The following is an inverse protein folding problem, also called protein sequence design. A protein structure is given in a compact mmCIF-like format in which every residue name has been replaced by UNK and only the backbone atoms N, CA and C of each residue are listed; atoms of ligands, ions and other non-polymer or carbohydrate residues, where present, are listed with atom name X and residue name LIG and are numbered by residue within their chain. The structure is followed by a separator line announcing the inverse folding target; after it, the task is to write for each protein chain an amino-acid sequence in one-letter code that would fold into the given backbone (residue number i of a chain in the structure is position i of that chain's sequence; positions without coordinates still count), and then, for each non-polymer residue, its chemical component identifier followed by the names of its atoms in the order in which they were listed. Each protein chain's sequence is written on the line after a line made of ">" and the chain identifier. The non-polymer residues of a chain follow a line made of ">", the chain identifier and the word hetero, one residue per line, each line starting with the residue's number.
data_IF_414409586966
#
_entry.id   IF_414409586966
#
_cell.length_a   1.000
_cell.length_b   1.000
_cell.length_c   1.000
_cell.angle_alpha   90.00
_cell.angle_beta   90.00
_cell.angle_gamma   90.00
#
_symmetry.space_group_name_H-M   'P 1'
#
loop_
_entity.id
_entity.type
_entity.pdbx_description
1 polymer ?
#
# COMPACT_ATOMS: atom_id res chain seq x y z
N UNK A 1 55.57 18.56 47.94
CA UNK A 1 55.05 17.64 48.18
C UNK A 1 53.91 17.84 46.63
N UNK A 2 54.39 17.66 45.69
CA UNK A 2 53.35 17.67 44.48
C UNK A 2 51.97 16.66 44.40
N UNK A 3 50.98 17.62 44.47
CA UNK A 3 49.65 16.63 44.64
C UNK A 3 49.27 16.37 43.10
N UNK A 4 48.89 14.97 43.22
CA UNK A 4 48.72 14.02 42.50
C UNK A 4 47.74 14.63 41.20
N UNK A 5 47.44 14.64 39.98
CA UNK A 5 46.27 14.97 39.38
C UNK A 5 45.17 13.78 39.43
N UNK A 6 43.91 14.84 39.83
CA UNK A 6 42.32 14.02 40.01
C UNK A 6 42.42 13.27 38.67
N UNK A 7 41.89 11.88 38.15
CA UNK A 7 41.54 11.22 37.31
C UNK A 7 40.51 11.94 36.43
N UNK A 8 40.50 12.35 35.33
CA UNK A 8 39.02 12.49 34.63
C UNK A 8 38.09 11.47 33.95
N UNK A 9 37.40 11.61 34.47
CA UNK A 9 36.35 10.69 34.45
C UNK A 9 35.96 10.76 32.91
N UNK A 10 35.79 10.08 31.83
CA UNK A 10 35.32 10.31 30.86
C UNK A 10 33.88 10.50 30.94
N UNK A 11 33.37 11.85 30.22
CA UNK A 11 31.77 11.42 30.10
C UNK A 11 31.37 10.85 29.47
N UNK A 12 31.91 9.89 28.58
CA UNK A 12 31.23 9.02 27.60
C UNK A 12 31.14 8.03 28.12
N UNK A 13 29.90 7.06 28.21
CA UNK A 13 29.69 5.90 28.94
C UNK A 13 30.49 4.95 28.65
N UNK A 14 30.89 4.05 28.83
CA UNK A 14 32.43 3.06 29.11
C UNK A 14 31.83 2.04 27.99
N UNK A 15 32.36 1.57 26.70
CA UNK A 15 31.91 0.70 25.79
C UNK A 15 31.31 -0.20 26.24
N UNK A 16 30.28 -0.87 26.05
CA UNK A 16 29.25 -1.99 26.50
C UNK A 16 30.14 -3.05 26.16
N UNK A 17 30.78 -3.49 27.23
CA UNK A 17 30.88 -4.94 27.21
C UNK A 17 31.02 -5.78 25.98
N UNK A 18 31.21 -6.23 24.57
CA UNK A 18 31.06 -6.83 23.77
C UNK A 18 30.68 -8.24 23.98
N UNK A 19 29.36 -8.44 23.89
CA UNK A 19 28.53 -9.49 23.72
C UNK A 19 29.12 -11.01 23.78
N UNK A 20 28.86 -11.28 25.59
CA UNK A 20 28.89 -12.85 25.56
C UNK A 20 28.54 -13.55 24.88
N UNK A 21 29.11 -14.02 23.83
CA UNK A 21 28.64 -15.42 23.12
C UNK A 21 27.56 -16.25 23.78
N UNK A 22 26.51 -16.20 24.03
CA UNK A 22 25.62 -16.96 24.49
C UNK A 22 25.48 -18.28 24.22
N UNK A 23 26.04 -18.48 22.92
CA UNK A 23 26.42 -20.08 22.06
C UNK A 23 27.74 -20.52 22.66
N UNK A 24 27.83 -20.78 24.29
CA UNK A 24 29.21 -21.20 24.82
C UNK A 24 28.44 -23.16 23.72
N UNK A 25 29.03 -23.28 22.73
CA UNK A 25 28.51 -24.63 22.43
C UNK A 25 30.09 -25.32 22.72
N UNK A 26 29.73 -26.14 23.84
CA UNK A 26 30.74 -26.89 24.34
C UNK A 26 31.57 -27.78 23.16
N UNK A 27 31.22 -28.41 22.19
CA UNK A 27 31.79 -29.01 21.19
C UNK A 27 30.67 -28.73 19.92
N UNK A 28 32.14 -28.20 18.64
CA UNK A 28 31.90 -27.68 17.62
C UNK A 28 32.39 -28.78 16.90
N UNK A 29 31.56 -30.15 16.71
CA UNK A 29 31.80 -31.06 15.84
C UNK A 29 31.89 -30.61 13.86
N UNK A 30 32.93 -30.61 13.27
CA UNK A 30 33.37 -30.42 11.91
C UNK A 30 33.20 -31.52 11.16
N UNK A 31 31.98 -31.30 10.43
CA UNK A 31 31.45 -32.40 9.62
C UNK A 31 31.57 -31.97 8.20
N UNK A 32 32.71 -33.20 7.35
CA UNK A 32 33.26 -32.93 6.11
C UNK A 32 32.26 -32.77 4.91
N UNK A 33 31.26 -33.14 5.21
CA UNK A 33 30.42 -33.27 3.99
C UNK A 33 29.65 -31.75 3.61
N UNK A 34 29.19 -31.53 5.30
CA UNK A 34 28.42 -30.29 4.83
C UNK A 34 29.95 -29.07 4.73
N UNK A 35 31.24 -29.05 4.83
CA UNK A 35 32.13 -28.91 4.74
C UNK A 35 32.29 -28.75 2.65
N UNK A 36 31.96 -29.76 2.50
CA UNK A 36 31.93 -30.28 0.74
C UNK A 36 31.22 -29.34 0.36
N UNK A 37 29.91 -29.43 0.47
CA UNK A 37 28.60 -29.07 0.24
C UNK A 37 28.56 -27.27 0.52
N UNK A 38 29.35 -26.72 1.54
CA UNK A 38 29.53 -25.70 1.75
C UNK A 38 30.69 -24.87 0.53
N UNK A 39 32.02 -25.74 -0.03
CA UNK A 39 32.60 -25.25 -0.53
C UNK A 39 32.06 -25.49 -1.96
N UNK A 40 31.48 -25.98 -2.63
CA UNK A 40 31.22 -26.81 -3.67
C UNK A 40 29.44 -25.58 -3.85
N UNK A 41 28.94 -25.64 -3.01
CA UNK A 41 27.34 -25.15 -3.09
C UNK A 41 27.40 -23.88 -3.13
N UNK A 42 28.15 -22.85 -3.81
CA UNK A 42 28.50 -21.45 -3.79
C UNK A 42 27.07 -20.81 -4.64
N UNK A 43 26.80 -20.95 -5.26
CA UNK A 43 25.03 -20.96 -5.86
C UNK A 43 23.66 -21.12 -5.15
N UNK A 44 23.81 -22.40 -4.29
CA UNK A 44 22.59 -22.97 -3.61
C UNK A 44 22.88 -22.00 -2.51
N UNK A 45 24.09 -21.31 -1.89
CA UNK A 45 23.73 -20.31 -0.80
C UNK A 45 23.34 -19.08 -1.53
N UNK A 46 23.92 -18.45 -2.85
CA UNK A 46 23.42 -17.19 -2.76
C UNK A 46 21.74 -17.45 -2.93
N UNK A 47 21.23 -18.48 -2.95
CA UNK A 47 20.19 -18.57 -3.71
C UNK A 47 19.07 -18.55 -2.58
N UNK A 48 19.78 -19.58 -0.78
CA UNK A 48 19.41 -19.49 -0.11
C UNK A 48 19.40 -18.32 1.12
N UNK A 49 20.23 -17.28 0.52
CA UNK A 49 20.42 -15.91 1.27
C UNK A 49 19.37 -15.19 0.96
N UNK A 50 19.12 -15.33 -0.77
CA UNK A 50 18.25 -14.67 -1.07
C UNK A 50 16.57 -14.86 -0.96
N UNK A 51 16.05 -16.17 -0.61
CA UNK A 51 15.02 -16.50 -0.48
C UNK A 51 15.05 -16.25 1.07
N UNK A 52 15.96 -16.24 1.66
CA UNK A 52 15.54 -16.24 3.06
C UNK A 52 15.47 -14.51 3.53
N UNK A 53 16.06 -13.59 2.85
CA UNK A 53 16.01 -12.30 2.63
C UNK A 53 14.55 -11.67 2.27
N UNK A 54 13.77 -12.69 1.29
CA UNK A 54 12.80 -12.51 0.81
C UNK A 54 11.98 -12.96 2.09
N UNK A 55 12.12 -14.08 2.44
CA UNK A 55 10.66 -14.61 3.43
C UNK A 55 10.80 -13.79 4.62
N UNK A 56 11.91 -13.26 5.39
CA UNK A 56 11.85 -12.09 6.49
C UNK A 56 10.98 -11.02 5.92
N UNK A 57 11.83 -10.41 4.52
CA UNK A 57 10.93 -9.54 4.19
C UNK A 57 9.48 -9.58 4.02
N UNK A 58 8.45 -10.60 3.63
CA UNK A 58 7.30 -10.85 3.36
C UNK A 58 6.99 -11.28 5.21
N UNK A 59 7.71 -11.83 6.27
CA UNK A 59 6.87 -12.15 7.51
C UNK A 59 7.20 -10.31 7.89
N UNK A 60 8.05 -9.80 7.95
CA UNK A 60 7.75 -7.98 8.79
C UNK A 60 7.14 -7.44 7.43
N UNK A 61 6.25 -7.17 6.52
CA UNK A 61 5.19 -7.26 5.46
C UNK A 61 3.93 -7.56 6.28
N UNK A 62 4.10 -8.85 6.72
CA UNK A 62 3.07 -9.47 7.02
C UNK A 62 2.40 -9.17 8.22
N UNK A 63 3.04 -8.68 9.21
CA UNK A 63 3.12 -8.52 10.65
C UNK A 63 2.63 -6.86 10.85
N UNK A 64 3.40 -5.93 10.12
CA UNK A 64 2.97 -4.42 9.68
C UNK A 64 1.43 -4.57 9.20
N UNK A 65 1.05 -4.83 8.12
CA UNK A 65 -0.10 -5.12 8.03
C UNK A 65 -0.89 -6.04 8.83
N UNK A 66 -0.51 -6.65 9.76
CA UNK A 66 -1.19 -7.15 11.35
C UNK A 66 -1.68 -5.93 12.19
N UNK A 67 -0.37 -5.29 12.47
CA UNK A 67 -0.25 -4.27 13.34
C UNK A 67 -0.88 -3.00 12.52
N UNK A 68 -0.91 -2.71 11.72
CA UNK A 68 -1.75 -1.98 10.82
C UNK A 68 -3.20 -2.19 11.16
N UNK A 69 -3.93 -3.10 10.62
CA UNK A 69 -5.13 -3.35 10.78
C UNK A 69 -5.52 -3.41 12.24
N UNK A 70 -4.91 -3.76 13.69
CA UNK A 70 -5.17 -3.66 14.90
C UNK A 70 -5.37 -2.30 15.33
N UNK A 71 -3.95 -1.11 14.65
CA UNK A 71 -4.04 0.43 15.01
C UNK A 71 -5.79 0.71 14.66
N UNK A 72 -6.16 0.51 12.89
CA UNK A 72 -7.15 1.40 13.09
C UNK A 72 -8.52 0.39 13.67
N UNK A 73 -8.46 -0.87 14.20
CA UNK A 73 -9.67 -1.16 14.39
C UNK A 73 -9.48 -0.42 16.33
N UNK A 74 -8.37 -0.36 17.07
CA UNK A 74 -8.28 0.18 18.02
C UNK A 74 -8.65 2.02 18.09
N UNK A 75 -8.55 2.54 16.82
CA UNK A 75 -8.90 4.04 16.45
C UNK A 75 -10.15 4.05 16.43
N UNK A 76 -11.04 3.04 15.91
CA UNK A 76 -12.49 3.24 15.55
C UNK A 76 -13.35 2.79 16.78
N UNK A 77 -12.41 2.08 17.79
CA UNK A 77 -13.03 2.12 19.13
C UNK A 77 -12.99 2.80 19.43
N UNK A 78 -12.24 3.83 19.67
CA UNK A 78 -11.25 5.07 20.44
C UNK A 78 -12.11 5.83 20.14
N UNK A 79 -12.84 6.34 18.73
CA UNK A 79 -13.50 7.22 18.50
C UNK A 79 -14.93 6.73 18.78
N UNK A 80 -15.15 5.74 18.79
CA UNK A 80 -16.89 5.36 19.44
C UNK A 80 -16.78 5.31 20.76
N UNK A 81 -15.49 5.16 21.37
CA UNK A 81 -15.92 5.40 23.20
C UNK A 81 -15.78 6.90 23.32
N UNK A 82 -15.13 7.68 22.51
CA UNK A 82 -15.22 9.14 22.69
C UNK A 82 -16.60 9.99 22.66
N UNK A 83 -16.65 8.97 21.40
CA UNK A 83 -18.79 9.50 21.11
C UNK A 83 -19.52 9.25 21.96
N UNK A 84 -19.66 8.14 22.11
CA UNK A 84 -20.86 7.88 23.44
C UNK A 84 -20.27 8.79 24.96
N UNK A 85 -18.68 9.17 25.16
CA UNK A 85 -18.77 9.89 26.71
C UNK A 85 -19.20 11.47 26.15
N UNK A 86 -18.72 11.50 24.50
CA UNK A 86 -19.72 13.02 24.49
C UNK A 86 -20.80 12.94 24.61
N UNK A 87 -21.77 12.18 24.01
CA UNK A 87 -23.12 12.04 23.94
C UNK A 87 -23.91 11.93 25.12
N UNK A 88 -23.00 10.71 26.04
CA UNK A 88 -23.56 11.34 27.96
C UNK A 88 -23.42 11.86 28.15
N UNK A 89 -22.26 13.19 27.86
CA UNK A 89 -21.85 14.71 28.52
C UNK A 89 -22.62 15.35 28.11
N UNK A 90 -23.35 15.87 26.88
CA UNK A 90 -24.46 16.62 26.17
C UNK A 90 -25.39 15.90 26.66
N UNK A 91 -25.93 14.69 27.40
CA UNK A 91 -27.67 14.34 28.33
C UNK A 91 -27.04 14.57 29.54
N UNK A 92 -26.37 14.35 30.34
CA UNK A 92 -26.14 14.76 31.36
C UNK A 92 -25.67 16.54 31.65
N UNK A 93 -25.72 17.32 30.60
CA UNK A 93 -25.47 18.52 30.82
C UNK A 93 -26.60 19.00 30.29
N UNK A 94 -27.80 18.46 29.96
CA UNK A 94 -29.08 18.55 29.23
C UNK A 94 -30.12 18.39 30.78
N UNK A 95 -29.59 17.49 31.23
CA UNK A 95 -30.26 16.82 32.62
C UNK A 95 -30.26 17.82 33.79
N UNK A 96 -29.11 18.08 33.81
CA UNK A 96 -28.55 19.38 34.63
C UNK A 96 -28.72 20.74 34.39
N UNK A 97 -28.90 20.79 33.49
CA UNK A 97 -29.34 22.83 32.44
C UNK A 97 -31.08 22.42 32.91
N UNK A 98 -31.84 21.54 32.69
CA UNK A 98 -33.11 21.67 33.21
C UNK A 98 -33.98 20.68 32.70
N UNK A 99 -34.97 20.12 33.64
CA UNK A 99 -36.46 19.28 33.35
C UNK A 99 -37.42 20.45 32.75
N UNK A 100 -36.93 20.34 31.04
CA UNK A 100 -37.91 20.55 30.37
C UNK A 100 -38.83 19.61 29.16
N UNK A 101 -39.65 19.05 30.15
CA UNK A 101 -40.68 18.57 29.05
C UNK A 101 -40.86 16.95 28.14
N UNK A 102 -41.37 16.27 28.73
CA UNK A 102 -42.46 15.47 27.61
C UNK A 102 -43.03 15.88 27.02
N UNK A 103 -43.07 15.72 25.77
CA UNK A 103 -44.17 16.15 24.59
C UNK A 103 -43.15 14.93 23.99
N UNK A 104 -43.59 13.63 24.28
CA UNK A 104 -44.02 12.90 23.26
C UNK A 104 -44.68 13.42 21.80
N UNK A 105 -44.76 13.30 20.47
CA UNK A 105 -45.43 13.42 19.50
C UNK A 105 -44.74 12.24 18.58
N UNK A 106 -44.77 11.14 18.59
CA UNK A 106 -45.07 10.02 17.85
C UNK A 106 -44.66 10.03 16.71
N UNK A 107 -44.04 10.80 15.48
CA UNK A 107 -44.12 10.72 14.72
C UNK A 107 -42.75 9.95 14.15
N UNK A 108 -43.29 8.53 13.90
CA UNK A 108 -42.93 7.06 13.50
C UNK A 108 -42.31 6.95 12.30
N UNK A 109 -41.81 8.14 11.48
CA UNK A 109 -40.54 7.81 10.24
C UNK A 109 -40.34 6.29 10.20
N UNK A 110 -41.20 5.12 10.48
CA UNK A 110 -41.33 3.78 9.97
C UNK A 110 -40.04 3.69 8.53
N UNK A 111 -38.68 3.38 9.05
CA UNK A 111 -37.43 3.28 7.69
C UNK A 111 -38.73 2.41 6.49
N UNK A 112 -39.37 3.30 5.48
CA UNK A 112 -39.38 2.41 4.88
C UNK A 112 -38.34 1.54 3.79
N UNK A 113 -38.21 0.11 3.97
CA UNK A 113 -37.19 -0.56 3.88
C UNK A 113 -36.91 -0.76 2.00
N UNK A 114 -35.97 -0.93 1.77
CA UNK A 114 -35.17 -0.76 0.16
C UNK A 114 -36.06 -1.00 -0.51
N UNK A 115 -36.65 -0.73 -1.59
CA UNK A 115 -37.52 -1.32 -2.64
C UNK A 115 -37.08 -2.55 -3.30
N UNK A 116 -37.53 -3.63 -3.43
CA UNK A 116 -37.22 -5.07 -3.86
C UNK A 116 -36.54 -5.43 -5.40
N UNK A 117 -37.19 -4.21 -5.67
CA UNK A 117 -36.70 -3.53 -7.50
C UNK A 117 -35.68 -2.35 -7.29
N UNK A 118 -34.59 -2.33 -7.62
CA UNK A 118 -33.42 -1.44 -7.63
C UNK A 118 -34.03 -0.88 -9.34
N UNK A 119 -34.40 0.64 -9.11
CA UNK A 119 -35.07 1.19 -10.45
C UNK A 119 -33.70 1.01 -11.45
N UNK A 120 -33.03 0.24 -11.91
CA UNK A 120 -32.02 -0.06 -12.82
C UNK A 120 -32.71 0.86 -14.81
N UNK A 121 -33.06 1.73 -13.72
CA UNK A 121 -32.41 3.16 -14.97
C UNK A 121 -30.74 3.10 -15.29
N UNK A 122 -30.52 2.80 -16.49
CA UNK A 122 -29.48 2.45 -17.37
C UNK A 122 -29.00 4.07 -17.46
N UNK A 123 -28.44 4.47 -16.64
CA UNK A 123 -28.27 6.03 -16.87
C UNK A 123 -26.21 5.68 -16.99
N UNK A 124 -25.95 6.56 -18.11
CA UNK A 124 -24.67 6.25 -18.58
C UNK A 124 -24.33 7.58 -18.04
N UNK A 125 -24.01 7.67 -17.20
CA UNK A 125 -23.20 9.48 -16.39
C UNK A 125 -21.90 9.57 -16.87
N UNK A 126 -21.82 10.73 -17.48
CA UNK A 126 -20.30 11.20 -17.98
C UNK A 126 -20.44 12.31 -16.62
N UNK A 127 -19.29 11.82 -15.99
CA UNK A 127 -18.36 13.12 -14.85
C UNK A 127 -17.27 13.39 -15.40
N UNK A 128 -17.12 14.70 -15.22
CA UNK A 128 -15.90 15.47 -15.67
C UNK A 128 -15.05 15.95 -14.18
N UNK A 129 -14.04 15.12 -14.07
CA UNK A 129 -12.91 15.51 -13.12
C UNK A 129 -11.91 16.26 -13.55
N UNK A 130 -11.98 17.37 -12.67
CA UNK A 130 -10.78 18.32 -12.66
C UNK A 130 -10.03 18.37 -12.01
N UNK A 131 -8.77 17.89 -11.87
CA UNK A 131 -7.84 18.16 -11.25
C UNK A 131 -6.46 19.34 -11.94
N UNK A 132 -5.56 19.96 -10.61
CA UNK A 132 -5.19 21.29 -10.97
C UNK A 132 -4.26 20.89 -12.37
N UNK A 133 -3.76 19.92 -12.71
CA UNK A 133 -2.78 19.21 -13.91
C UNK A 133 -3.62 18.64 -14.78
N UNK A 134 -4.58 17.92 -14.65
CA UNK A 134 -5.20 17.03 -15.55
C UNK A 134 -6.92 17.02 -15.62
N UNK A 135 -7.28 16.94 -17.26
CA UNK A 135 -8.52 16.72 -17.24
C UNK A 135 -9.37 15.31 -17.35
N UNK A 136 -9.79 14.66 -17.27
CA UNK A 136 -10.20 13.64 -17.24
C UNK A 136 -11.73 13.42 -17.32
N UNK A 137 -12.05 12.32 -17.85
CA UNK A 137 -13.55 12.19 -18.26
C UNK A 137 -13.75 10.97 -17.57
N UNK A 138 -14.46 10.66 -16.89
CA UNK A 138 -14.75 9.10 -16.55
C UNK A 138 -16.53 8.59 -16.70
N UNK A 139 -16.65 7.86 -17.39
CA UNK A 139 -18.05 7.03 -18.03
C UNK A 139 -18.58 5.95 -16.91
N UNK A 140 -19.30 6.53 -16.26
CA UNK A 140 -19.83 5.18 -15.89
C UNK A 140 -21.28 4.42 -16.60
N UNK A 141 -20.92 3.46 -17.35
CA UNK A 141 -21.71 3.06 -18.19
C UNK A 141 -22.33 1.13 -17.19
N UNK A 142 -23.75 0.94 -17.47
CA UNK A 142 -24.56 -0.23 -16.66
C UNK A 142 -23.76 -1.25 -17.55
N UNK A 143 -23.39 -2.55 -16.77
CA UNK A 143 -23.30 -3.71 -17.00
C UNK A 143 -24.14 -5.18 -16.30
N UNK A 144 -24.32 -5.60 -17.48
CA UNK A 144 -25.12 -6.76 -16.41
C UNK A 144 -24.27 -8.02 -16.34
N UNK A 145 -24.37 -9.02 -15.17
CA UNK A 145 -23.20 -9.41 -15.11
C UNK A 145 -23.65 -10.88 -15.02
N UNK A 146 -23.79 -11.61 -15.92
CA UNK A 146 -23.98 -13.30 -15.67
C UNK A 146 -22.70 -14.53 -15.62
N UNK A 147 -23.41 -15.65 -15.95
CA UNK A 147 -22.32 -16.55 -15.26
C UNK A 147 -21.00 -16.53 -16.24
N UNK A 148 -22.02 -16.43 -17.35
CA UNK A 148 -20.84 -16.42 -18.90
C UNK A 148 -19.80 -14.75 -19.50
N UNK A 149 -20.41 -14.05 -18.22
CA UNK A 149 -19.36 -12.54 -18.24
C UNK A 149 -20.22 -11.38 -17.78
N UNK A 150 -19.71 -10.13 -18.31
CA UNK A 150 -20.02 -8.64 -18.43
C UNK A 150 -20.67 -8.57 -19.70
N UNK A 151 -22.09 -8.27 -19.96
CA UNK A 151 -22.74 -7.39 -21.05
C UNK A 151 -23.38 -6.43 -21.14
N UNK A 152 -23.17 -5.37 -21.97
CA UNK A 152 -23.60 -4.21 -21.74
C UNK A 152 -25.54 -4.33 -22.40
N UNK A 153 -26.27 -4.54 -21.40
CA UNK A 153 -27.95 -4.47 -22.21
C UNK A 153 -28.16 -3.70 -23.50
N UNK A 154 -28.25 -4.43 -24.43
CA UNK A 154 -29.17 -3.54 -25.97
C UNK A 154 -30.25 -2.95 -25.36
N UNK A 155 -30.35 -1.98 -25.93
CA UNK A 155 -31.46 -1.01 -26.25
C UNK A 155 -31.50 -1.18 -27.21
N UNK A 156 -33.27 -1.90 -27.24
CA UNK A 156 -33.99 -1.61 -28.61
C UNK A 156 -34.81 0.03 -28.70
N UNK A 157 -34.24 0.68 -28.81
CA UNK A 157 -34.34 2.02 -29.49
C UNK A 157 -34.85 1.80 -31.09
N UNK A 158 -36.09 1.28 -31.18
CA UNK A 158 -36.28 1.32 -32.64
C UNK A 158 -36.17 2.79 -33.75
N UNK A 159 -35.55 2.72 -34.82
CA UNK A 159 -35.86 3.19 -35.98
C UNK A 159 -35.37 5.21 -36.56
N UNK A 160 -34.62 5.05 -37.34
CA UNK A 160 -34.18 5.20 -38.76
C UNK A 160 -32.75 5.04 -39.25
N UNK A 161 -32.52 4.50 -40.51
CA UNK A 161 -31.70 4.47 -41.43
C UNK A 161 -30.35 5.07 -41.30
N UNK A 162 -29.31 4.33 -41.96
CA UNK A 162 -29.19 2.97 -43.47
C UNK A 162 -27.96 2.59 -43.45
N UNK A 163 -27.77 2.14 -43.95
CA UNK A 163 -26.58 1.23 -45.04
C UNK A 163 -25.34 1.06 -45.05
N UNK A 164 -24.90 -0.06 -44.48
CA UNK A 164 -23.92 -1.02 -45.47
C UNK A 164 -24.25 -2.77 -44.74
N UNK A 165 -24.76 -3.41 -46.10
CA UNK A 165 -24.46 -4.96 -46.16
C UNK A 165 -22.58 -5.07 -46.25
N UNK A 166 -22.36 -6.29 -45.32
CA UNK A 166 -21.49 -7.02 -46.39
C UNK A 166 -21.47 -8.33 -45.02
N UNK A 167 -22.07 -9.32 -45.46
CA UNK A 167 -21.38 -11.03 -45.82
C UNK A 167 -20.94 -11.38 -44.60
N UNK A 168 -21.51 -12.78 -43.94
CA UNK A 168 -20.18 -13.68 -42.96
C UNK A 168 -19.19 -14.14 -43.61
N UNK A 169 -17.82 -14.48 -42.91
CA UNK A 169 -16.98 -15.40 -43.06
C UNK A 169 -16.71 -15.62 -41.56
N UNK A 170 -16.79 -16.81 -41.26
CA UNK A 170 -16.04 -18.09 -40.33
C UNK A 170 -15.25 -17.98 -39.76
N UNK A 171 -14.51 -18.44 -38.99
CA UNK A 171 -13.42 -18.79 -38.00
C UNK A 171 -12.38 -18.00 -38.36
N UNK A 172 -11.69 -17.72 -36.94
CA UNK A 172 -10.55 -18.33 -36.16
C UNK A 172 -9.93 -17.35 -34.96
N UNK A 173 -9.62 -18.46 -33.66
CA UNK A 173 -9.46 -17.98 -32.95
C UNK A 173 -7.97 -16.93 -33.06
N UNK A 174 -8.39 -15.51 -32.28
CA UNK A 174 -7.54 -14.58 -32.11
C UNK A 174 -7.05 -13.77 -31.12
N UNK A 175 -6.71 -14.42 -29.90
CA UNK A 175 -6.22 -14.05 -28.89
C UNK A 175 -5.70 -12.13 -29.40
N UNK A 176 -6.53 -11.27 -28.97
CA UNK A 176 -6.06 -10.31 -28.90
C UNK A 176 -4.89 -9.76 -27.98
N UNK A 177 -3.67 -10.38 -27.65
CA UNK A 177 -2.81 -9.68 -26.76
C UNK A 177 -2.74 -7.89 -27.01
N UNK A 178 -3.34 -8.13 -25.95
CA UNK A 178 -3.37 -6.34 -25.66
C UNK A 178 -1.62 -6.13 -26.01
N UNK A 179 -1.44 -5.24 -26.99
CA UNK A 179 -0.14 -4.42 -27.17
C UNK A 179 0.18 -3.75 -26.24
N UNK A 180 1.05 -4.66 -25.36
CA UNK A 180 1.77 -3.78 -24.56
C UNK A 180 3.00 -2.94 -25.47
N UNK A 181 2.76 -1.93 -25.52
CA UNK A 181 3.70 -0.70 -25.75
C UNK A 181 5.44 -1.36 -25.24
N UNK A 182 6.32 -1.93 -26.16
CA UNK A 182 7.42 -2.45 -25.06
C UNK A 182 7.97 -0.98 -25.31
N UNK A 183 8.03 -0.48 -24.00
CA UNK A 183 9.25 0.94 -23.89
C UNK A 183 10.27 0.18 -24.38
N UNK A 184 10.97 1.15 -24.96
CA UNK A 184 12.30 0.73 -25.38
C UNK A 184 13.14 0.67 -24.18
N UNK A 185 13.61 -0.69 -24.36
CA UNK A 185 14.81 -0.91 -23.23
C UNK A 185 15.76 -0.04 -23.32
N UNK A 186 16.07 0.57 -21.91
CA UNK A 186 17.32 1.73 -21.80
C UNK A 186 18.28 1.14 -21.73
N UNK A 187 19.19 1.64 -23.04
CA UNK A 187 20.66 0.86 -23.29
C UNK A 187 21.84 0.81 -22.28
N UNK A 188 22.58 0.16 -22.30
CA UNK A 188 23.33 -0.10 -20.70
C UNK A 188 24.01 1.17 -20.93
N UNK A 189 24.20 1.85 -19.40
CA UNK A 189 25.10 3.05 -19.74
C UNK A 189 26.56 2.61 -19.57
N UNK A 190 27.06 3.40 -20.91
CA UNK A 190 28.14 2.90 -20.60
C UNK A 190 28.86 3.72 -19.86
N UNK A 191 29.79 3.02 -18.95
CA UNK A 191 30.76 3.68 -18.08
C UNK A 191 32.08 4.31 -18.92
N UNK A 192 31.66 5.85 -18.93
CA UNK A 192 33.07 6.88 -18.84
C UNK A 192 32.59 7.17 -18.02
N UNK A 193 34.20 7.53 -17.97
CA UNK A 193 34.88 8.83 -16.77
C UNK A 193 34.20 10.00 -17.07
N UNK A 194 33.29 10.65 -16.00
CA UNK A 194 33.25 11.86 -16.29
C UNK A 194 34.29 12.89 -15.79
N UNK A 195 34.22 13.76 -17.18
CA UNK A 195 35.26 15.32 -16.99
C UNK A 195 35.85 15.54 -15.93
N UNK A 196 36.96 15.96 -15.40
CA UNK A 196 37.34 16.63 -13.99
C UNK A 196 35.99 17.64 -13.85
N UNK A 197 35.67 18.35 -14.42
CA UNK A 197 34.72 19.55 -14.52
C UNK A 197 33.11 18.77 -14.11
N UNK A 198 32.76 17.51 -14.95
CA UNK A 198 31.17 16.66 -14.53
C UNK A 198 31.48 16.20 -13.08
N UNK A 199 32.79 15.64 -12.58
CA UNK A 199 32.81 15.48 -11.33
C UNK A 199 32.84 16.83 -9.84
N UNK A 200 33.53 17.46 -10.71
CA UNK A 200 33.12 18.46 -9.37
C UNK A 200 31.61 19.03 -9.12
N UNK A 201 31.01 18.67 -10.18
CA UNK A 201 29.50 19.25 -10.68
C UNK A 201 28.20 18.44 -9.90
N UNK A 202 28.94 17.13 -9.93
CA UNK A 202 28.18 15.65 -9.09
C UNK A 202 28.43 16.14 -7.90
N UNK A 203 29.96 16.31 -7.65
CA UNK A 203 30.11 16.13 -6.00
C UNK A 203 29.78 17.20 -5.74
N UNK A 204 29.21 18.66 -6.16
CA UNK A 204 28.38 19.60 -5.46
C UNK A 204 27.31 19.45 -4.89
N UNK A 205 26.52 18.68 -5.87
CA UNK A 205 25.17 18.39 -6.31
C UNK A 205 24.70 16.89 -5.23
N UNK A 206 25.85 16.71 -4.89
CA UNK A 206 25.81 15.71 -3.57
C UNK A 206 25.87 16.13 -2.30
N UNK A 207 27.13 17.23 -2.34
CA UNK A 207 27.25 17.69 -0.68
C UNK A 207 25.58 18.88 -0.74
N UNK A 208 25.23 19.41 -1.31
CA UNK A 208 24.28 20.36 -1.71
C UNK A 208 22.50 19.06 -0.54
N UNK A 209 22.69 17.84 -1.48
CA UNK A 209 21.93 16.48 -1.40
C UNK A 209 21.64 16.17 0.46
N UNK A 210 22.88 15.98 0.75
CA UNK A 210 23.05 15.39 2.13
C UNK A 210 22.61 16.80 3.16
N UNK A 211 23.04 17.57 2.83
CA UNK A 211 22.81 19.40 3.61
C UNK A 211 21.12 18.65 4.03
N UNK A 212 20.68 18.87 2.62
CA UNK A 212 18.71 19.16 2.83
C UNK A 212 17.92 17.91 3.42
N UNK A 213 18.82 16.89 4.02
CA UNK A 213 18.51 15.31 4.96
C UNK A 213 19.23 15.43 6.03
N UNK A 214 20.05 16.29 6.72
CA UNK A 214 19.94 17.16 8.16
C UNK A 214 19.07 17.80 8.56
#
# INVERSE_FOLDING_TARGET
>A
MFAKPRPKKSLLPPPSKKRKSASAVEEVSFDNDARHEYLTGFHKRKQQRIKNAQEEAAKRARQEKIEMRKQIREERRREVEQHVETVNRMLQESEVAGAIEQNSDEASDEWDGFPDQPNLDIVDHEEEYIDEDRYTTVTVESVSVTRDGLHKPQIDESEDEDDNKKEAKDTTDSKTAKSRQEKPKKKKKKFRYESKFDRELTGIKHRIKSKRRE
#
